data_IF_299116682557
#
_entry.id   IF_299116682557
#
_cell.length_a   1.000
_cell.length_b   1.000
_cell.length_c   1.000
_cell.angle_alpha   90.00
_cell.angle_beta   90.00
_cell.angle_gamma   90.00
#
_symmetry.space_group_name_H-M   'P 1'
#
loop_
_entity.id
_entity.type
_entity.pdbx_description
1 polymer ?
#
# COMPACT_ATOMS: atom_id res chain seq x y z
N UNK A 1 3.95 -0.91 25.65
CA UNK A 1 2.40 -1.37 25.89
C UNK A 1 3.17 -2.54 24.97
N UNK A 2 2.20 -3.33 25.36
CA UNK A 2 2.26 -5.33 24.93
C UNK A 2 1.28 -5.38 24.02
N UNK A 3 1.25 -6.41 23.59
CA UNK A 3 0.91 -6.58 22.12
C UNK A 3 -0.83 -6.44 22.00
N UNK A 4 -1.37 -7.70 23.50
CA UNK A 4 -3.18 -7.21 23.16
C UNK A 4 -3.64 -6.04 23.31
N UNK A 5 -2.67 -4.91 24.06
CA UNK A 5 -3.51 -3.80 24.75
C UNK A 5 -2.98 -3.11 22.76
N UNK A 6 -2.13 -3.29 22.94
CA UNK A 6 -2.05 -2.55 21.34
C UNK A 6 -3.27 -3.05 20.09
N UNK A 7 -3.66 -4.58 20.14
CA UNK A 7 -4.34 -4.83 19.26
C UNK A 7 -5.98 -4.26 19.77
N UNK A 8 -6.33 -4.72 21.02
CA UNK A 8 -7.52 -3.64 21.28
C UNK A 8 -7.13 -2.32 21.32
N UNK A 9 -6.58 -1.49 21.25
CA UNK A 9 -7.10 0.05 20.95
C UNK A 9 -6.96 0.12 19.72
N UNK A 10 -6.62 -1.03 18.65
CA UNK A 10 -6.42 -0.78 17.14
C UNK A 10 -7.96 -1.16 17.07
N UNK A 11 -8.75 -2.40 17.95
CA UNK A 11 -10.32 -2.76 17.38
C UNK A 11 -11.36 -1.45 18.06
N UNK A 12 -10.76 -0.56 18.80
CA UNK A 12 -11.46 0.13 19.13
C UNK A 12 -11.78 1.68 18.43
N UNK A 13 -10.86 1.68 17.52
CA UNK A 13 -10.89 2.80 16.04
C UNK A 13 -11.39 2.25 14.73
N UNK A 14 -12.24 0.59 15.13
CA UNK A 14 -13.08 0.00 13.97
C UNK A 14 -14.48 0.23 13.98
N UNK A 15 -15.76 1.32 13.12
CA UNK A 15 -16.76 1.23 14.07
C UNK A 15 -17.63 -0.32 13.78
N UNK A 16 -18.29 -0.38 14.74
CA UNK A 16 -19.23 -1.75 14.87
C UNK A 16 -19.70 -2.13 13.19
N UNK A 17 -20.37 -1.26 12.73
CA UNK A 17 -21.00 -1.18 11.17
C UNK A 17 -20.39 -1.88 9.92
N UNK A 18 -19.03 -1.83 10.18
CA UNK A 18 -17.87 -2.15 9.13
C UNK A 18 -17.70 -3.38 9.06
N UNK A 19 -18.07 -4.23 7.73
CA UNK A 19 -18.20 -5.73 8.00
C UNK A 19 -17.35 -5.93 6.56
N UNK A 20 -16.46 -7.04 6.21
CA UNK A 20 -16.02 -7.48 4.82
C UNK A 20 -16.65 -8.17 4.10
N UNK A 21 -16.30 -8.07 2.68
CA UNK A 21 -16.83 -9.79 1.93
C UNK A 21 -17.63 -10.27 2.65
N UNK A 22 -15.95 -11.23 3.59
CA UNK A 22 -16.17 -12.26 3.71
C UNK A 22 -17.01 -12.47 5.14
N UNK A 23 -18.37 -11.32 5.56
CA UNK A 23 -18.57 -11.12 6.84
C UNK A 23 -17.71 -11.20 8.16
N UNK A 24 -16.39 -10.63 8.49
CA UNK A 24 -15.70 -10.31 8.96
C UNK A 24 -15.81 -9.30 9.89
N UNK A 25 -16.02 -9.23 11.15
CA UNK A 25 -16.38 -8.00 11.90
C UNK A 25 -15.14 -7.89 13.06
N UNK A 26 -15.62 -6.30 13.79
CA UNK A 26 -15.02 -6.34 15.09
C UNK A 26 -14.75 -6.63 16.09
N UNK A 27 -16.12 -7.69 16.30
CA UNK A 27 -16.71 -8.73 16.83
C UNK A 27 -15.85 -10.45 17.13
N UNK A 28 -15.55 -10.46 15.92
CA UNK A 28 -14.32 -11.62 15.20
C UNK A 28 -13.32 -11.68 15.98
N UNK A 29 -12.51 -10.02 15.63
CA UNK A 29 -11.33 -9.69 16.74
C UNK A 29 -11.23 -9.88 17.94
N UNK A 30 -12.53 -9.45 18.85
CA UNK A 30 -12.62 -9.68 20.29
C UNK A 30 -12.71 -11.06 20.21
N UNK A 31 -12.98 -12.07 19.80
CA UNK A 31 -13.12 -13.27 19.98
C UNK A 31 -11.72 -13.87 20.11
N UNK A 32 -11.10 -13.88 18.99
CA UNK A 32 -9.79 -14.28 18.50
C UNK A 32 -8.49 -13.77 19.76
N UNK A 33 -8.70 -12.11 20.13
CA UNK A 33 -7.84 -11.79 21.50
C UNK A 33 -8.17 -12.59 22.67
N UNK A 34 -9.68 -12.90 22.74
CA UNK A 34 -9.94 -13.24 24.21
C UNK A 34 -8.96 -14.89 24.37
N UNK A 35 -8.84 -15.51 23.45
CA UNK A 35 -8.17 -17.03 23.31
C UNK A 35 -6.75 -17.30 22.87
N UNK A 36 -6.04 -15.28 22.82
CA UNK A 36 -4.55 -15.21 23.12
C UNK A 36 -3.93 -14.99 21.08
N UNK A 37 -5.04 -15.82 20.29
CA UNK A 37 -4.77 -15.80 19.07
C UNK A 37 -4.50 -14.37 18.11
N UNK A 38 -3.17 -13.58 18.69
CA UNK A 38 -2.77 -12.37 18.61
C UNK A 38 -2.51 -12.05 16.79
N UNK A 39 -1.97 -13.13 16.50
CA UNK A 39 -1.31 -13.04 14.72
C UNK A 39 -2.77 -12.85 14.03
N UNK A 40 -4.05 -14.12 14.91
CA UNK A 40 -5.15 -13.90 13.84
C UNK A 40 -5.79 -12.56 13.70
N UNK A 41 -5.95 -11.81 15.10
CA UNK A 41 -6.66 -10.94 15.29
C UNK A 41 -5.90 -9.82 14.52
N UNK A 42 -4.73 -9.57 14.78
CA UNK A 42 -4.08 -8.40 13.01
C UNK A 42 -4.49 -8.87 11.77
N UNK A 43 -4.36 -10.03 11.37
CA UNK A 43 -4.63 -10.29 9.85
C UNK A 43 -6.36 -9.93 10.08
N UNK A 44 -7.29 -9.67 11.24
CA UNK A 44 -8.30 -9.44 10.41
C UNK A 44 -8.36 -7.89 10.84
N UNK A 45 -7.79 -7.44 11.65
CA UNK A 45 -7.96 -5.93 11.77
C UNK A 45 -7.53 -5.09 10.47
N UNK A 46 -5.86 -6.12 9.48
CA UNK A 46 -5.65 -5.55 8.55
C UNK A 46 -6.96 -5.29 7.37
N UNK A 47 -7.48 -6.71 7.13
CA UNK A 47 -8.21 -6.28 6.41
C UNK A 47 -9.80 -5.68 6.58
N UNK A 48 -10.28 -5.05 7.57
CA UNK A 48 -11.32 -4.26 8.40
C UNK A 48 -10.61 -3.17 7.92
N UNK A 49 -9.55 -2.89 7.57
CA UNK A 49 -8.81 -1.65 7.33
C UNK A 49 -9.15 -1.40 6.15
N UNK A 50 -9.06 -2.05 5.10
CA UNK A 50 -9.20 -2.18 3.68
C UNK A 50 -10.27 -1.93 3.16
N UNK A 51 -11.64 -2.04 3.96
CA UNK A 51 -12.66 -2.06 3.74
C UNK A 51 -13.12 -0.30 4.17
N UNK A 52 -12.90 0.14 4.78
CA UNK A 52 -13.15 1.26 5.48
C UNK A 52 -12.11 2.06 5.99
N UNK A 53 -11.61 3.26 5.70
CA UNK A 53 -10.64 4.26 5.58
C UNK A 53 -9.97 4.39 6.87
N UNK A 54 -9.73 3.78 8.06
CA UNK A 54 -10.10 4.03 9.32
C UNK A 54 -8.55 5.49 9.48
N UNK A 55 -8.53 5.74 10.85
CA UNK A 55 -7.53 7.25 11.28
C UNK A 55 -6.14 6.79 11.13
N UNK A 56 -5.15 7.33 11.14
CA UNK A 56 -3.59 7.41 11.01
C UNK A 56 -3.36 6.13 12.50
N UNK A 57 -3.92 6.90 13.29
CA UNK A 57 -2.93 5.98 14.93
C UNK A 57 -3.92 4.26 14.67
N UNK A 58 -4.72 3.94 14.09
CA UNK A 58 -4.87 2.46 13.87
C UNK A 58 -3.59 1.74 12.91
N UNK A 59 -3.37 2.57 11.73
CA UNK A 59 -2.01 1.70 11.09
C UNK A 59 -1.16 1.76 11.90
N UNK A 60 -0.57 3.08 12.64
CA UNK A 60 0.66 3.30 13.53
C UNK A 60 0.45 2.12 14.98
N UNK A 61 -0.76 1.90 15.19
CA UNK A 61 -0.83 0.69 16.17
C UNK A 61 -0.57 -0.55 15.46
N UNK A 62 -1.11 -1.02 14.93
CA UNK A 62 -1.05 -2.15 14.15
C UNK A 62 0.81 -2.26 13.46
N UNK A 63 1.00 -1.47 13.14
CA UNK A 63 2.36 -1.46 12.62
C UNK A 63 3.66 -1.86 13.89
N UNK A 64 3.41 -1.28 15.11
CA UNK A 64 3.94 -1.45 16.34
C UNK A 64 3.70 -3.09 16.66
N UNK A 65 2.47 -3.33 16.84
CA UNK A 65 1.78 -4.79 17.13
C UNK A 65 2.88 -5.65 16.25
N UNK A 66 2.61 -5.36 14.91
CA UNK A 66 3.56 -6.87 13.95
C UNK A 66 4.65 -6.66 14.36
N UNK A 67 5.21 -5.63 14.90
CA UNK A 67 7.07 -5.16 14.87
C UNK A 67 7.52 -5.90 16.22
N UNK A 68 6.28 -5.73 17.37
CA UNK A 68 6.66 -6.90 18.15
C UNK A 68 6.64 -8.46 18.60
N UNK A 69 5.51 -8.83 17.62
CA UNK A 69 5.45 -10.09 16.79
C UNK A 69 6.52 -10.77 15.87
N UNK A 70 7.24 -10.07 15.30
CA UNK A 70 7.95 -10.32 14.19
C UNK A 70 7.42 -10.38 12.91
N UNK A 71 6.50 -9.76 12.61
CA UNK A 71 5.75 -10.34 11.23
C UNK A 71 6.49 -9.11 10.61
N UNK A 72 7.48 -9.15 9.80
CA UNK A 72 7.80 -8.34 9.15
C UNK A 72 6.97 -7.78 8.22
N UNK A 73 6.29 -8.80 7.18
CA UNK A 73 5.35 -8.17 5.97
C UNK A 73 4.58 -7.40 6.61
N UNK A 74 3.42 -7.88 7.62
CA UNK A 74 2.33 -6.94 8.30
C UNK A 74 2.46 -5.80 8.70
N UNK A 75 4.45 -5.74 9.32
CA UNK A 75 4.50 -4.34 9.95
C UNK A 75 4.84 -3.78 8.46
N UNK A 76 5.60 -3.85 7.65
CA UNK A 76 5.80 -3.22 6.26
C UNK A 76 4.35 -2.92 5.78
N UNK A 77 3.42 -3.70 5.69
CA UNK A 77 1.87 -3.02 4.97
C UNK A 77 1.20 -1.93 6.13
N UNK A 78 1.23 -2.55 7.36
CA UNK A 78 0.72 -0.84 8.16
C UNK A 78 1.34 -0.03 7.78
N UNK A 79 2.93 -0.15 7.88
CA UNK A 79 3.52 1.59 7.29
C UNK A 79 3.51 1.62 6.05
N UNK A 80 2.86 1.18 4.96
CA UNK A 80 2.59 1.28 3.47
C UNK A 80 1.34 2.16 3.71
N UNK A 81 -0.02 1.83 4.87
CA UNK A 81 -0.77 2.40 4.55
C UNK A 81 -0.66 3.42 5.69
N UNK A 82 -0.15 3.68 6.53
CA UNK A 82 0.51 4.65 7.05
C UNK A 82 0.63 5.86 6.24
N UNK A 83 1.37 5.49 5.14
CA UNK A 83 1.85 6.35 3.96
C UNK A 83 0.71 6.95 3.08
N UNK A 84 -0.45 6.01 2.95
CA UNK A 84 -1.55 6.23 1.80
C UNK A 84 -2.62 6.88 2.79
N UNK A 85 -2.47 6.58 4.19
CA UNK A 85 -3.56 7.51 5.34
C UNK A 85 -3.30 9.17 4.72
N UNK A 86 -2.29 9.44 5.12
CA UNK A 86 -1.81 10.41 4.52
C UNK A 86 -1.32 11.16 3.50
N UNK A 87 -1.41 10.53 2.30
CA UNK A 87 -0.52 10.90 0.82
C UNK A 87 -1.82 10.89 -0.25
N UNK A 88 -3.15 9.96 -0.07
CA UNK A 88 -3.54 8.99 -0.70
C UNK A 88 -2.96 7.93 -1.52
N UNK A 89 -3.80 7.51 -1.96
CA UNK A 89 -3.82 6.30 -2.80
C UNK A 89 -3.06 6.05 -4.44
N UNK A 90 -2.55 5.28 -4.94
CA UNK A 90 -1.84 5.63 -6.64
C UNK A 90 -2.19 3.81 -6.58
N UNK A 91 -3.07 3.64 -7.41
CA UNK A 91 -2.80 1.96 -8.19
C UNK A 91 -2.80 2.17 -9.25
N UNK A 92 -1.85 0.61 -9.94
CA UNK A 92 -1.75 0.66 -11.08
C UNK A 92 -1.44 -0.55 -11.59
N UNK A 93 -2.06 -1.23 -12.73
CA UNK A 93 -1.73 -2.52 -13.36
C UNK A 93 -0.30 -2.36 -13.77
N UNK A 94 0.94 -3.01 -13.30
CA UNK A 94 1.99 -3.06 -13.79
C UNK A 94 2.40 -4.19 -14.51
N UNK A 95 2.55 -4.18 -15.92
CA UNK A 95 3.16 -4.78 -16.45
C UNK A 95 4.69 -4.95 -16.49
N UNK A 96 5.63 -5.62 -16.42
CA UNK A 96 7.49 -5.82 -16.37
C UNK A 96 8.06 -6.80 -17.79
N UNK A 97 8.43 -6.38 -18.28
CA UNK A 97 9.08 -6.75 -19.30
C UNK A 97 9.95 -8.23 -19.33
N UNK A 98 9.77 -8.88 -20.14
CA UNK A 98 10.41 -10.36 -19.87
C UNK A 98 12.32 -9.82 -19.50
N UNK A 99 12.65 -11.03 -18.93
CA UNK A 99 14.06 -10.86 -19.05
C UNK A 99 14.97 -10.80 -19.65
N UNK A 100 14.55 -11.07 -21.20
CA UNK A 100 15.69 -11.39 -22.26
C UNK A 100 15.12 -9.77 -22.69
N UNK A 101 14.24 -8.72 -22.86
CA UNK A 101 14.22 -7.80 -23.37
C UNK A 101 14.34 -6.31 -21.41
N UNK A 102 14.79 -6.65 -21.15
CA UNK A 102 14.77 -5.88 -20.15
C UNK A 102 16.22 -5.86 -19.05
N UNK A 103 16.35 -5.44 -18.20
CA UNK A 103 17.96 -5.51 -17.64
C UNK A 103 17.52 -6.51 -16.10
N UNK A 104 16.41 -6.93 -15.75
CA UNK A 104 15.68 -7.87 -14.34
C UNK A 104 15.49 -8.86 -14.88
N UNK A 105 16.99 -9.89 -14.28
CA UNK A 105 16.52 -11.39 -14.58
C UNK A 105 16.21 -11.87 -13.50
N UNK A 106 15.95 -11.34 -12.40
CA UNK A 106 14.82 -12.25 -10.95
C UNK A 106 13.73 -11.54 -10.20
N UNK A 107 12.87 -12.27 -9.44
CA UNK A 107 12.13 -11.55 -9.00
C UNK A 107 12.69 -10.35 -8.13
N UNK A 108 11.30 -9.60 -7.90
CA UNK A 108 11.70 -8.76 -6.46
C UNK A 108 10.38 -9.12 -5.99
N UNK A 109 10.98 -8.76 -4.49
CA UNK A 109 10.18 -9.08 -3.25
C UNK A 109 8.83 -7.74 -3.01
N UNK A 110 7.47 -8.18 -3.72
CA UNK A 110 6.21 -7.10 -3.06
C UNK A 110 5.80 -6.32 -2.16
N UNK A 111 6.60 -6.74 -0.80
CA UNK A 111 6.21 -5.71 0.32
C UNK A 111 6.75 -4.81 0.45
N UNK A 112 6.67 -3.37 -0.62
CA UNK A 112 6.97 -2.68 -0.44
C UNK A 112 8.65 -1.81 -0.68
N UNK A 113 9.57 -2.67 -1.07
CA UNK A 113 11.21 -2.78 -0.64
C UNK A 113 11.63 -1.84 -1.67
N UNK A 114 11.40 -2.40 -3.53
CA UNK A 114 11.64 -1.50 -4.44
C UNK A 114 11.24 -0.17 -4.56
N UNK A 115 11.92 1.08 -4.86
CA UNK A 115 12.16 2.06 -5.30
C UNK A 115 13.01 2.47 -6.63
N UNK A 116 11.57 2.10 -7.73
CA UNK A 116 12.21 2.70 -9.21
C UNK A 116 11.87 3.74 -9.46
N UNK A 117 12.36 3.72 -10.48
CA UNK A 117 12.32 5.36 -11.24
C UNK A 117 10.77 4.85 -12.43
N UNK A 118 10.46 6.29 -11.97
CA UNK A 118 9.14 6.62 -12.97
C UNK A 118 9.24 7.52 -13.81
N UNK A 119 8.61 7.90 -15.27
CA UNK A 119 8.08 8.62 -16.14
C UNK A 119 6.55 8.20 -15.89
N UNK A 120 6.27 9.67 -15.56
CA UNK A 120 4.65 9.76 -14.91
C UNK A 120 4.62 11.27 -15.94
N UNK A 121 5.06 11.50 -17.56
CA UNK A 121 4.53 12.34 -18.82
C UNK A 121 5.49 13.47 -18.14
N UNK A 122 6.23 13.83 -17.66
CA UNK A 122 6.81 14.82 -17.59
C UNK A 122 8.29 14.95 -17.89
N UNK A 123 9.12 16.02 -18.87
CA UNK A 123 9.87 16.56 -19.32
C UNK A 123 10.91 17.69 -18.93
N UNK A 124 12.59 17.23 -18.88
CA UNK A 124 13.06 17.87 -18.07
C UNK A 124 13.14 19.29 -19.44
N UNK A 125 13.65 20.12 -18.63
CA UNK A 125 14.38 21.68 -19.31
C UNK A 125 14.88 21.31 -21.10
N UNK A 126 15.49 19.97 -21.14
CA UNK A 126 16.69 19.71 -21.66
C UNK A 126 15.83 18.69 -22.51
N UNK A 127 14.08 18.50 -22.35
CA UNK A 127 13.48 17.93 -23.14
C UNK A 127 13.49 15.78 -23.19
N UNK A 128 14.58 15.66 -22.09
CA UNK A 128 14.67 14.53 -21.58
C UNK A 128 13.43 14.05 -20.42
N UNK A 129 13.06 12.89 -20.47
CA UNK A 129 11.90 12.20 -19.41
C UNK A 129 12.29 12.54 -18.25
N UNK A 130 11.30 13.28 -17.26
CA UNK A 130 12.02 13.57 -15.84
C UNK A 130 11.07 12.43 -15.06
N UNK A 131 12.14 12.01 -14.34
CA UNK A 131 11.85 11.04 -13.76
C UNK A 131 11.72 10.89 -12.07
N UNK A 132 11.14 10.17 -11.25
CA UNK A 132 10.38 10.36 -10.47
C UNK A 132 10.81 8.96 -9.65
N UNK A 133 11.17 8.93 -8.14
CA UNK A 133 11.10 7.66 -7.05
C UNK A 133 9.92 7.32 -6.31
N UNK A 134 9.36 6.39 -6.96
CA UNK A 134 8.15 6.06 -5.81
C UNK A 134 8.51 4.91 -5.52
N UNK A 135 7.93 4.16 -4.18
CA UNK A 135 8.01 2.67 -3.97
C UNK A 135 6.95 2.26 -4.24
N UNK A 136 7.26 0.74 -4.65
CA UNK A 136 6.21 0.04 -5.09
C UNK A 136 5.49 -1.46 -4.07
N UNK A 137 4.86 -1.50 -3.94
CA UNK A 137 3.76 -2.69 -3.14
C UNK A 137 3.23 -3.77 -4.43
N UNK A 138 3.27 -4.87 -4.55
CA UNK A 138 2.14 -5.99 -5.08
C UNK A 138 1.41 -6.38 -4.58
N UNK A 139 0.48 -6.09 -5.47
CA UNK A 139 -1.05 -6.62 -4.43
C UNK A 139 -1.24 -8.39 -4.25
N UNK A 140 -1.67 -8.93 -3.74
CA UNK A 140 -2.17 -10.54 -3.72
C UNK A 140 -0.71 -11.38 -3.96
N UNK A 141 0.31 -10.84 -4.52
CA UNK A 141 1.21 -11.51 -4.34
C UNK A 141 2.81 -11.78 -3.99
N UNK A 142 3.63 -12.47 -3.23
CA UNK A 142 4.62 -12.16 -2.47
C UNK A 142 5.93 -11.54 -3.23
N UNK A 143 5.76 -11.95 -4.28
CA UNK A 143 6.96 -11.71 -5.60
C UNK A 143 6.09 -11.72 -6.61
N UNK A 144 7.38 -11.04 -7.25
CA UNK A 144 6.96 -10.40 -9.03
C UNK A 144 7.61 -10.68 -9.68
N UNK A 145 7.65 -11.52 -11.12
CA UNK A 145 8.55 -12.28 -12.37
C UNK A 145 8.88 -11.42 -13.07
N UNK A 146 10.05 -11.19 -13.84
CA UNK A 146 10.29 -10.99 -15.25
C UNK A 146 9.25 -11.49 -16.09
N UNK A 147 8.42 -10.71 -16.93
CA UNK A 147 7.56 -10.46 -17.74
C UNK A 147 5.74 -10.95 -17.32
N UNK A 148 5.99 -10.66 -15.52
CA UNK A 148 4.55 -10.76 -14.85
C UNK A 148 3.95 -9.41 -14.82
N UNK A 149 2.93 -9.73 -14.60
CA UNK A 149 1.99 -8.48 -14.39
C UNK A 149 0.92 -8.57 -13.26
N UNK A 150 0.54 -7.50 -12.55
CA UNK A 150 0.11 -7.59 -11.53
C UNK A 150 -0.71 -6.25 -10.97
N UNK A 151 -1.38 -6.05 -10.32
CA UNK A 151 -1.71 -4.57 -9.42
C UNK A 151 -0.74 -4.25 -8.42
N UNK A 152 -0.19 -3.21 -8.50
CA UNK A 152 0.72 -2.55 -7.76
C UNK A 152 0.31 -1.50 -6.81
N UNK A 153 0.60 -0.61 -5.70
CA UNK A 153 0.57 0.59 -5.00
C UNK A 153 1.55 1.11 -5.33
N UNK A 154 1.25 2.27 -5.35
CA UNK A 154 2.69 3.13 -5.56
C UNK A 154 2.67 4.18 -4.35
N UNK A 155 3.66 4.36 -3.58
CA UNK A 155 3.90 5.41 -2.53
C UNK A 155 5.38 6.40 -3.18
N UNK A 156 4.75 7.59 -3.80
CA UNK A 156 5.84 8.72 -4.21
C UNK A 156 6.92 9.42 -3.45
N UNK A 157 8.09 9.37 -3.59
CA UNK A 157 9.17 9.83 -2.33
C UNK A 157 8.55 11.53 -2.37
N UNK A 158 8.02 11.81 -3.53
CA UNK A 158 7.61 13.29 -3.93
C UNK A 158 6.21 13.42 -4.29
N UNK A 159 5.02 13.32 -3.70
CA UNK A 159 3.16 13.02 -3.85
C UNK A 159 3.17 14.43 -4.42
N UNK A 160 3.83 15.40 -4.61
CA UNK A 160 3.41 16.75 -5.01
C UNK A 160 3.70 16.51 -6.72
N UNK A 161 4.59 15.71 -6.92
CA UNK A 161 4.87 15.80 -8.42
C UNK A 161 3.73 14.72 -8.95
N UNK A 162 2.98 13.84 -8.31
CA UNK A 162 2.12 12.57 -8.38
C UNK A 162 0.50 13.02 -8.64
N UNK A 163 0.42 14.35 -8.28
CA UNK A 163 -0.41 14.95 -8.41
C UNK A 163 -1.48 15.48 -9.47
N UNK A 164 -1.04 15.46 -10.71
CA UNK A 164 -1.63 15.69 -12.15
C UNK A 164 -1.81 14.00 -12.73
N UNK A 165 -1.64 12.93 -12.35
CA UNK A 165 -1.77 11.57 -12.54
C UNK A 165 -3.20 11.83 -13.18
N UNK A 166 -3.94 10.69 -13.80
CA UNK A 166 -5.58 10.23 -14.27
C UNK A 166 -4.90 9.04 -14.11
N UNK A 167 -6.49 8.38 -13.66
CA UNK A 167 -6.60 6.79 -14.08
C UNK A 167 -6.90 6.89 -15.68
N UNK A 168 -6.35 5.64 -16.12
CA UNK A 168 -6.08 5.22 -17.52
C UNK A 168 -4.95 5.92 -17.51
N UNK A 169 -3.97 6.51 -17.22
CA UNK A 169 -2.87 7.15 -17.99
C UNK A 169 -1.71 6.00 -17.96
N UNK A 170 -0.94 5.96 -18.90
CA UNK A 170 0.34 5.02 -19.23
C UNK A 170 1.73 5.49 -18.67
N UNK A 171 2.05 4.82 -17.56
CA UNK A 171 3.53 5.50 -16.95
C UNK A 171 4.62 3.85 -17.31
N UNK A 172 6.34 4.48 -17.09
CA UNK A 172 6.65 3.43 -17.46
C UNK A 172 7.71 3.39 -16.15
N UNK A 173 8.10 2.41 -15.99
CA UNK A 173 8.92 2.06 -14.75
C UNK A 173 10.06 1.76 -15.29
N UNK A 174 11.33 2.65 -14.84
CA UNK A 174 12.67 2.00 -15.11
C UNK A 174 13.73 1.59 -14.10
N UNK A 175 14.67 0.92 -14.34
CA UNK A 175 15.91 0.47 -13.55
C UNK A 175 17.31 0.80 -13.89
N UNK A 176 17.29 1.94 -14.34
CA UNK A 176 18.49 2.65 -14.63
C UNK A 176 18.27 3.86 -15.61
N UNK A 177 18.37 3.60 -16.98
CA UNK A 177 17.82 4.39 -18.14
C UNK A 177 17.08 3.59 -18.73
N UNK A 178 16.94 1.93 -18.60
CA UNK A 178 16.05 1.04 -19.23
C UNK A 178 14.24 1.29 -18.60
N UNK A 179 13.29 1.20 -19.44
CA UNK A 179 12.34 0.60 -19.19
C UNK A 179 12.13 -0.68 -18.86
N UNK A 180 11.73 -0.77 -17.63
CA UNK A 180 11.60 -2.46 -17.13
C UNK A 180 10.14 -2.56 -17.16
N UNK A 181 9.44 -1.99 -17.36
CA UNK A 181 7.87 -2.08 -17.26
C UNK A 181 6.59 -1.12 -17.76
N UNK A 182 5.63 -1.38 -18.14
CA UNK A 182 5.03 -0.10 -18.24
C UNK A 182 3.83 -0.41 -17.23
N UNK A 183 2.93 0.97 -16.93
CA UNK A 183 1.55 0.76 -15.95
C UNK A 183 0.75 1.35 -16.53
N UNK A 184 -0.27 0.85 -16.49
CA UNK A 184 -1.86 2.00 -16.35
C UNK A 184 -1.77 1.96 -15.31
N UNK A 185 -2.13 3.69 -14.93
CA UNK A 185 -3.21 3.97 -13.73
C UNK A 185 -4.37 3.74 -13.27
N UNK A 186 -5.09 2.79 -12.54
CA UNK A 186 -5.99 2.08 -12.13
C UNK A 186 -7.28 3.19 -11.48
N UNK A 187 -6.16 3.53 -10.40
CA UNK A 187 -6.62 4.47 -9.36
C UNK A 187 -6.27 5.47 -8.53
N UNK A 188 -6.76 6.53 -8.62
CA UNK A 188 -5.96 7.59 -7.59
C UNK A 188 -7.26 8.23 -6.79
N UNK A 189 -6.93 7.96 -5.49
CA UNK A 189 -7.45 8.61 -4.37
C UNK A 189 -6.31 9.85 -3.68
N UNK A 190 -7.71 10.69 -3.34
CA UNK A 190 -6.49 12.04 -2.75
C UNK A 190 -6.40 11.25 -1.14
N UNK A 191 -5.89 12.00 -0.18
CA UNK A 191 -5.78 11.83 1.13
C UNK A 191 -6.72 11.86 1.94
N UNK A 192 -7.33 11.02 2.64
CA UNK A 192 -8.49 10.66 3.66
C UNK A 192 -8.84 11.96 4.37
N UNK A 193 -9.69 13.42 3.98
CA UNK A 193 -9.73 14.09 4.99
C UNK A 193 -10.84 13.55 5.88
N UNK A 194 -10.55 13.69 7.30
CA UNK A 194 -11.99 13.50 7.72
C UNK A 194 -12.33 14.44 7.72
N UNK A 195 -14.34 14.06 7.60
CA UNK A 195 -15.52 14.40 7.35
C UNK A 195 -15.27 15.78 8.39
N UNK A 196 -15.00 17.11 7.94
CA UNK A 196 -15.71 18.38 9.11
C UNK A 196 -16.48 17.87 9.55
N UNK A 197 -16.52 17.82 11.14
CA UNK A 197 -17.69 18.12 11.54
C UNK A 197 -18.34 19.21 11.94
N UNK A 198 -19.66 19.08 11.20
CA UNK A 198 -20.62 20.11 11.03
C UNK A 198 -21.28 20.29 12.05
N UNK A 199 -20.56 21.42 12.97
CA UNK A 199 -21.16 22.27 14.07
C UNK A 199 -22.33 22.96 13.80
N UNK A 200 -23.47 22.47 14.30
CA UNK A 200 -24.99 22.50 14.30
C UNK A 200 -24.89 23.74 15.75
#
# INVERSE_FOLDING_TARGET
MDVPKLLEAASLLVPEAVVTENYITVNDVWEYLAHDEWEVALDLLEELGDVHPPPLAFWQTLATAAEQMQLDRSAAWCHWRCFETRNGIIRADLALRPAHEARRQTPFSGAGVLRPMWNIGGKSPTGEPDLYIAALWVEFTPFMEPGSQATVRLAPLSPSKWQQLQPGQVITMHEDRTVAGTAVVLEIQGPSVAPATLQS
#
